data_IF_472188220481
#
_entry.id   IF_472188220481
#
_cell.length_a   1.000
_cell.length_b   1.000
_cell.length_c   1.000
_cell.angle_alpha   90.00
_cell.angle_beta   90.00
_cell.angle_gamma   90.00
#
_symmetry.space_group_name_H-M   'P 1'
#
loop_
_entity.id
_entity.type
_entity.pdbx_description
1 polymer ?
#
# COMPACT_ATOMS: atom_id res chain seq x y z
N UNK A 1 9.33 7.15 -7.61
CA UNK A 1 10.18 7.13 -8.60
C UNK A 1 11.16 8.51 -8.02
N UNK A 2 10.94 9.57 -9.07
CA UNK A 2 12.22 10.75 -8.57
C UNK A 2 12.80 10.45 -7.42
N UNK A 3 12.23 10.68 -6.50
CA UNK A 3 12.69 10.35 -5.25
C UNK A 3 13.94 9.31 -4.39
N UNK A 4 13.52 8.19 -5.27
CA UNK A 4 13.83 7.13 -5.25
C UNK A 4 15.63 6.89 -6.27
N UNK A 5 15.38 7.59 -7.57
CA UNK A 5 16.38 8.05 -8.10
C UNK A 5 16.91 8.99 -7.73
N UNK A 6 17.04 9.72 -7.45
CA UNK A 6 17.69 11.18 -6.57
C UNK A 6 18.84 10.70 -5.45
N UNK A 7 17.69 9.72 -4.56
CA UNK A 7 18.74 9.14 -3.15
C UNK A 7 19.54 8.09 -3.69
N UNK A 8 19.76 7.05 -4.60
CA UNK A 8 20.63 6.04 -5.20
C UNK A 8 21.69 6.79 -6.08
N UNK A 9 21.62 8.55 -6.64
CA UNK A 9 22.11 8.74 -7.61
C UNK A 9 23.02 10.00 -6.83
N UNK A 10 22.36 10.08 -5.63
CA UNK A 10 23.53 10.98 -4.15
C UNK A 10 24.42 9.89 -3.82
N UNK A 11 23.97 8.74 -3.57
CA UNK A 11 24.75 7.87 -2.97
C UNK A 11 25.72 6.73 -3.69
N UNK A 12 25.31 7.23 -5.26
CA UNK A 12 26.36 6.33 -6.23
C UNK A 12 27.36 7.19 -6.76
N UNK A 13 27.07 8.63 -6.22
CA UNK A 13 28.16 9.93 -6.60
C UNK A 13 29.12 10.37 -4.97
N UNK A 14 28.68 9.72 -3.76
CA UNK A 14 29.73 9.52 -2.96
C UNK A 14 30.14 8.21 -2.84
N UNK A 15 29.61 7.27 -3.29
CA UNK A 15 30.64 5.92 -3.09
C UNK A 15 31.47 5.52 -4.13
N UNK A 16 30.92 6.15 -5.81
CA UNK A 16 32.25 6.50 -6.79
C UNK A 16 33.04 7.45 -6.38
N UNK A 17 33.46 8.73 -5.39
CA UNK A 17 34.05 9.15 -4.90
C UNK A 17 34.86 8.94 -4.20
N UNK A 18 34.55 7.86 -2.82
CA UNK A 18 35.19 7.25 -2.31
C UNK A 18 35.80 6.41 -2.44
N UNK A 19 34.96 5.42 -3.62
CA UNK A 19 36.03 4.32 -4.17
C UNK A 19 37.40 5.11 -5.26
N UNK A 20 37.29 6.32 -5.52
CA UNK A 20 38.42 6.81 -6.41
C UNK A 20 39.82 7.44 -5.48
N UNK A 21 39.29 7.69 -4.31
CA UNK A 21 39.89 8.59 -3.53
C UNK A 21 40.57 7.22 -2.76
N UNK A 22 40.08 5.85 -2.45
CA UNK A 22 40.72 4.94 -2.15
C UNK A 22 41.46 4.48 -3.33
N UNK A 23 40.95 3.97 -4.17
CA UNK A 23 42.03 3.76 -5.09
C UNK A 23 43.44 4.02 -5.19
N UNK A 24 43.31 5.99 -5.39
CA UNK A 24 44.39 6.21 -5.39
C UNK A 24 45.12 6.98 -4.52
N UNK A 25 44.67 6.66 -2.84
CA UNK A 25 45.25 6.03 -2.18
C UNK A 25 46.27 5.02 -1.49
N UNK A 26 45.84 3.81 -1.91
CA UNK A 26 46.52 2.34 -2.89
C UNK A 26 47.52 2.52 -3.61
N UNK A 27 46.95 3.29 -4.75
CA UNK A 27 48.00 3.40 -5.90
C UNK A 27 49.52 4.17 -5.84
N UNK A 28 49.61 5.28 -4.36
CA UNK A 28 50.73 5.64 -3.94
C UNK A 28 52.19 4.99 -3.42
N UNK A 29 52.05 3.56 -3.46
CA UNK A 29 52.94 2.46 -2.91
C UNK A 29 53.37 1.69 -4.52
N UNK A 30 53.92 0.11 -4.08
CA UNK A 30 54.27 -0.36 -5.10
C UNK A 30 53.02 -0.98 -5.41
N UNK A 31 52.71 -1.10 -6.83
CA UNK A 31 51.89 -1.05 -7.49
C UNK A 31 51.26 -2.92 -7.57
N UNK A 32 52.17 -4.01 -7.29
CA UNK A 32 52.38 -5.12 -7.03
C UNK A 32 51.34 -5.44 -5.52
N UNK A 33 51.55 -4.35 -4.49
CA UNK A 33 50.95 -4.54 -3.17
C UNK A 33 49.50 -3.37 -3.49
N UNK A 34 49.57 -2.84 -3.95
CA UNK A 34 48.30 -2.10 -4.07
C UNK A 34 47.15 -2.62 -4.37
N UNK A 35 46.38 -3.56 -4.98
CA UNK A 35 45.76 -4.57 -5.47
C UNK A 35 45.18 -5.24 -4.40
N UNK A 36 46.26 -6.13 -3.29
CA UNK A 36 46.00 -6.85 -2.39
C UNK A 36 45.40 -6.15 -1.17
N UNK A 37 46.26 -4.81 -0.28
CA UNK A 37 45.78 -3.42 -0.09
C UNK A 37 43.92 -3.10 -0.43
N UNK A 38 43.97 -2.76 -1.39
CA UNK A 38 42.76 -2.74 -1.47
C UNK A 38 41.36 -3.84 -1.38
N UNK A 39 41.96 -4.74 -1.76
CA UNK A 39 40.71 -5.91 -1.51
C UNK A 39 40.33 -6.12 0.02
N UNK A 40 41.82 -5.91 0.81
CA UNK A 40 41.57 -6.46 2.27
C UNK A 40 40.73 -5.35 2.76
N UNK A 41 40.96 -4.04 2.47
CA UNK A 41 40.25 -2.96 2.57
C UNK A 41 38.48 -2.63 2.58
N UNK A 42 38.59 -3.25 1.13
CA UNK A 42 37.11 -3.38 0.79
C UNK A 42 36.99 -4.44 1.36
N UNK A 43 37.05 -5.47 1.84
CA UNK A 43 36.45 -6.78 3.03
C UNK A 43 36.47 -6.21 3.86
N UNK A 44 37.33 -5.30 5.11
CA UNK A 44 36.72 -4.93 6.02
C UNK A 44 35.65 -3.79 5.82
N UNK A 45 35.75 -3.18 5.15
CA UNK A 45 34.36 -2.42 4.75
C UNK A 45 33.17 -2.79 4.55
N UNK A 46 33.27 -3.92 3.92
CA UNK A 46 32.35 -5.25 3.58
C UNK A 46 31.18 -4.45 2.64
N UNK A 47 29.45 -4.31 2.59
CA UNK A 47 29.14 -3.62 1.79
C UNK A 47 28.74 -2.03 2.14
N UNK A 48 28.98 -1.39 0.66
CA UNK A 48 28.48 -0.06 0.77
C UNK A 48 27.05 0.29 0.17
N UNK A 49 26.64 0.74 1.30
CA UNK A 49 24.72 1.32 0.90
C UNK A 49 24.46 1.71 0.19
N UNK A 50 23.16 0.74 -0.40
CA UNK A 50 22.51 0.60 -1.95
C UNK A 50 23.63 0.63 -3.28
N UNK A 51 24.24 -0.44 -2.86
CA UNK A 51 25.54 -0.70 -3.87
C UNK A 51 26.65 -2.19 -3.70
N UNK A 52 25.85 -2.81 -4.97
CA UNK A 52 26.75 -4.25 -5.06
C UNK A 52 27.73 -4.09 -5.72
N UNK A 53 29.07 -3.86 -4.94
CA UNK A 53 30.75 -3.87 -5.25
C UNK A 53 31.23 -5.36 -6.26
N UNK A 54 31.82 -5.59 -6.96
CA UNK A 54 32.65 -6.51 -7.37
C UNK A 54 33.93 -5.83 -8.10
N UNK A 55 35.09 -6.49 -7.28
CA UNK A 55 36.32 -6.53 -7.61
C UNK A 55 36.83 -7.38 -9.07
N UNK A 56 37.40 -7.63 -9.85
CA UNK A 56 37.78 -8.44 -11.01
C UNK A 56 39.11 -8.21 -11.26
N UNK A 57 40.06 -9.17 -11.13
CA UNK A 57 41.41 -9.13 -11.65
C UNK A 57 41.87 -8.80 -12.83
N UNK A 58 42.65 -8.71 -13.56
CA UNK A 58 43.11 -8.32 -14.82
C UNK A 58 42.74 -9.32 -16.20
N UNK A 59 43.07 -10.60 -15.79
CA UNK A 59 41.95 -12.09 -16.10
C UNK A 59 40.31 -11.89 -15.92
N UNK A 60 39.86 -11.24 -15.55
CA UNK A 60 38.20 -11.39 -15.51
C UNK A 60 37.53 -12.07 -13.93
N UNK A 61 38.99 -12.79 -13.82
CA UNK A 61 38.39 -13.52 -12.53
C UNK A 61 37.93 -12.80 -11.20
N UNK A 62 36.73 -13.26 -10.33
CA UNK A 62 35.69 -12.51 -9.61
C UNK A 62 36.69 -12.45 -8.26
N UNK A 63 37.53 -11.68 -7.34
CA UNK A 63 38.24 -11.59 -6.52
C UNK A 63 37.28 -11.02 -5.31
N UNK A 64 36.65 -10.31 -5.45
CA UNK A 64 35.65 -10.05 -4.46
C UNK A 64 34.74 -9.57 -5.13
N UNK A 65 33.32 -9.69 -4.18
CA UNK A 65 31.83 -9.42 -4.20
C UNK A 65 31.11 -8.77 -2.81
N UNK A 66 31.06 -7.78 -3.05
CA UNK A 66 30.48 -7.38 -1.51
C UNK A 66 28.94 -8.34 -0.75
N UNK A 67 29.13 -8.41 0.21
CA UNK A 67 28.15 -9.46 0.54
C UNK A 67 26.58 -8.76 0.50
N UNK A 68 25.56 -9.87 0.51
CA UNK A 68 24.32 -9.43 0.46
C UNK A 68 23.59 -8.51 1.21
N UNK A 69 23.04 -7.73 1.12
CA UNK A 69 21.98 -6.68 2.24
C UNK A 69 21.46 -7.51 3.23
N UNK A 70 22.12 -7.19 4.46
CA UNK A 70 21.51 -8.17 5.71
C UNK A 70 20.33 -7.07 6.25
N UNK A 71 19.48 -6.23 5.98
CA UNK A 71 18.84 -5.30 5.82
C UNK A 71 17.18 -6.41 5.56
N UNK A 72 16.03 -6.67 6.59
CA UNK A 72 14.89 -6.99 6.50
C UNK A 72 15.63 -8.40 5.75
N UNK A 73 16.29 -9.22 5.68
CA UNK A 73 16.59 -10.13 5.41
C UNK A 73 15.97 -11.45 4.91
N UNK A 74 15.75 -11.92 3.64
CA UNK A 74 14.47 -13.05 3.39
C UNK A 74 13.81 -12.03 2.98
N UNK A 75 13.32 -10.96 3.00
CA UNK A 75 12.49 -10.21 2.18
C UNK A 75 12.21 -9.51 1.17
N UNK A 76 11.59 -9.65 0.27
CA UNK A 76 11.77 -9.03 -1.08
C UNK A 76 10.70 -8.44 -2.07
N UNK A 77 10.41 -7.18 -2.04
CA UNK A 77 9.45 -6.76 -2.98
C UNK A 77 9.03 -8.08 -4.29
N UNK A 78 7.90 -7.66 -4.46
CA UNK A 78 7.59 -8.59 -5.59
C UNK A 78 8.08 -7.94 -6.78
N UNK A 79 8.06 -9.26 -7.82
CA UNK A 79 9.03 -8.80 -9.23
C UNK A 79 8.34 -7.85 -9.62
N UNK A 80 7.22 -8.11 -10.14
CA UNK A 80 5.91 -6.95 -10.76
C UNK A 80 6.24 -6.01 -10.44
N UNK A 81 6.40 -5.23 -9.37
CA UNK A 81 6.66 -4.47 -8.09
C UNK A 81 7.89 -3.44 -8.79
N UNK A 82 8.90 -4.85 -8.46
CA UNK A 82 10.34 -3.99 -8.65
C UNK A 82 10.12 -3.64 -9.80
N UNK A 83 10.10 -4.10 -10.94
CA UNK A 83 10.00 -4.16 -12.41
C UNK A 83 9.43 -2.87 -12.88
N UNK A 84 8.34 -2.41 -12.31
CA UNK A 84 8.07 -1.07 -12.47
C UNK A 84 8.83 -0.13 -11.39
N UNK A 85 8.60 -0.28 -11.02
CA UNK A 85 9.66 1.16 -9.74
C UNK A 85 11.07 1.00 -10.23
N UNK A 86 11.90 0.01 -10.48
CA UNK A 86 13.14 -0.34 -10.78
C UNK A 86 13.79 1.03 -11.45
N UNK A 87 14.62 2.18 -10.80
CA UNK A 87 15.29 2.90 -11.60
C UNK A 87 16.70 2.35 -12.12
N UNK A 88 16.51 2.34 -13.72
CA UNK A 88 17.95 2.15 -14.56
C UNK A 88 19.04 2.80 -14.73
N UNK A 89 20.20 2.74 -13.44
CA UNK A 89 21.02 3.73 -13.40
C UNK A 89 22.22 2.95 -13.84
N UNK A 90 23.20 3.39 -14.24
CA UNK A 90 24.07 3.05 -14.84
C UNK A 90 24.95 2.65 -13.89
N UNK A 91 25.93 1.20 -14.41
CA UNK A 91 27.25 1.00 -13.31
C UNK A 91 28.31 1.52 -13.57
N UNK A 92 28.76 1.82 -12.45
CA UNK A 92 30.25 2.61 -12.71
C UNK A 92 31.46 1.54 -12.58
N UNK A 93 32.20 1.76 -13.72
CA UNK A 93 33.62 0.41 -14.00
C UNK A 93 34.65 1.51 -13.57
N UNK A 94 35.04 1.18 -12.43
CA UNK A 94 36.44 1.99 -12.31
C UNK A 94 37.54 1.02 -12.48
N UNK A 95 39.27 1.23 -12.64
CA UNK A 95 40.02 0.94 -12.67
C UNK A 95 41.40 1.36 -11.74
N UNK A 96 41.55 0.23 -10.67
CA UNK A 96 42.57 0.57 -9.99
C UNK A 96 43.55 -0.48 -9.43
N UNK A 97 44.87 0.28 -10.61
CA UNK A 97 45.77 -0.78 -10.95
C UNK A 97 45.47 -2.12 -11.59
N UNK A 98 45.60 -3.23 -11.78
CA UNK A 98 45.14 -4.30 -12.10
C UNK A 98 43.53 -4.42 -11.34
N UNK A 99 43.40 -4.14 -11.07
CA UNK A 99 41.70 -4.32 -10.44
C UNK A 99 40.68 -3.84 -11.39
N UNK A 100 39.76 -4.45 -11.88
CA UNK A 100 38.64 -3.85 -12.16
C UNK A 100 37.22 -3.67 -11.27
N UNK A 101 37.05 -2.56 -10.97
CA UNK A 101 36.08 -2.45 -9.46
C UNK A 101 34.94 -2.03 -10.46
N UNK A 102 33.62 -2.56 -10.25
CA UNK A 102 32.36 -3.06 -11.00
C UNK A 102 31.37 -2.37 -9.55
N UNK A 103 31.25 -0.77 -9.43
CA UNK A 103 29.92 -0.64 -8.65
C UNK A 103 28.69 -0.64 -9.09
N UNK A 104 27.60 -1.74 -8.58
CA UNK A 104 26.11 -1.50 -9.43
C UNK A 104 25.28 -0.91 -8.42
N UNK A 105 24.47 0.04 -8.72
CA UNK A 105 23.03 0.36 -7.99
C UNK A 105 22.58 -0.99 -7.47
N UNK A 106 22.32 -1.04 -6.06
CA UNK A 106 21.34 -2.04 -5.69
C UNK A 106 19.75 -1.42 -5.15
N UNK A 107 18.73 -1.10 -5.59
CA UNK A 107 18.00 -0.56 -5.04
C UNK A 107 16.54 -1.49 -4.32
N UNK A 108 16.85 -2.73 -4.49
CA UNK A 108 16.22 -3.57 -3.36
C UNK A 108 15.83 -2.89 -2.17
N UNK A 109 16.54 -2.61 -1.29
CA UNK A 109 15.74 -1.86 -0.09
C UNK A 109 15.08 -1.06 0.27
N UNK A 110 15.13 -0.17 -1.37
CA UNK A 110 14.06 1.21 -1.24
C UNK A 110 13.22 0.71 -1.60
N UNK A 111 13.02 -0.16 -2.81
CA UNK A 111 11.59 -0.76 -3.00
C UNK A 111 11.29 -1.93 -2.33
N UNK A 112 11.52 -2.19 -1.86
CA UNK A 112 11.25 -3.38 -0.24
C UNK A 112 10.29 -2.44 0.48
N UNK A 113 11.01 -1.12 1.23
CA UNK A 113 10.63 -0.14 1.94
C UNK A 113 9.12 0.54 1.16
N UNK A 114 9.30 1.21 0.01
CA UNK A 114 7.90 1.44 -0.70
C UNK A 114 7.00 0.45 -0.88
N UNK A 115 7.66 -0.93 -0.94
CA UNK A 115 6.23 -1.65 -1.18
C UNK A 115 5.90 -1.73 -0.20
N UNK A 116 6.24 -1.69 1.57
CA UNK A 116 6.21 -1.86 2.77
C UNK A 116 5.08 -0.76 3.04
N UNK A 117 5.19 0.50 2.54
CA UNK A 117 4.70 1.87 2.92
C UNK A 117 3.27 1.30 1.89
N UNK A 118 3.31 1.21 0.85
CA UNK A 118 1.63 1.47 0.12
C UNK A 118 1.00 0.36 0.03
N UNK A 119 1.52 -0.97 0.63
CA UNK A 119 0.72 -2.20 1.16
C UNK A 119 0.39 -2.12 2.09
N UNK A 120 1.19 -1.14 3.07
CA UNK A 120 0.58 -0.90 4.43
C UNK A 120 -0.55 0.38 4.36
N UNK A 121 -0.64 1.23 3.50
CA UNK A 121 -1.67 2.82 2.76
C UNK A 121 -2.90 1.96 2.20
N UNK A 122 -2.35 0.82 1.28
CA UNK A 122 -3.40 0.38 0.67
C UNK A 122 -4.23 -0.75 2.18
N UNK A 123 -4.00 -1.35 2.42
CA UNK A 123 -4.39 -2.27 3.68
C UNK A 123 -5.51 -1.04 4.61
N UNK A 124 -5.18 -0.03 4.67
CA UNK A 124 -5.49 0.63 5.87
C UNK A 124 -6.83 1.55 4.70
N UNK A 125 -6.60 2.11 3.51
CA UNK A 125 -7.33 2.36 2.57
C UNK A 125 -8.73 0.98 2.27
N UNK A 126 -8.56 0.04 1.95
CA UNK A 126 -9.46 -1.08 1.99
C UNK A 126 -10.46 -1.56 3.12
N UNK A 127 -9.60 -1.21 4.44
CA UNK A 127 -10.55 -1.26 5.58
C UNK A 127 -11.26 -0.03 5.87
N UNK A 128 -11.04 0.97 5.36
CA UNK A 128 -11.73 2.25 5.66
C UNK A 128 -12.87 2.08 4.77
N UNK A 129 -12.83 1.87 3.89
CA UNK A 129 -13.91 1.69 1.92
C UNK A 129 -14.77 0.65 2.96
N UNK A 130 -13.83 -0.53 3.20
CA UNK A 130 -15.36 -1.69 3.47
C UNK A 130 -15.83 -1.00 5.03
N UNK A 131 -15.32 -0.59 6.31
CA UNK A 131 -16.17 0.18 6.94
C UNK A 131 -17.07 1.07 6.16
N UNK A 132 -16.36 2.41 5.26
CA UNK A 132 -17.95 3.03 5.14
C UNK A 132 -19.03 2.65 4.24
N UNK A 133 -18.05 1.01 3.30
CA UNK A 133 -19.42 0.34 2.84
C UNK A 133 -20.46 -0.53 3.84
N UNK A 134 -19.86 -0.99 4.61
CA UNK A 134 -21.01 -1.51 6.03
C UNK A 134 -21.75 -0.16 6.48
N UNK A 135 -21.26 0.57 7.12
CA UNK A 135 -22.16 1.70 7.32
C UNK A 135 -23.17 2.35 6.41
N UNK A 136 -22.67 2.53 4.88
CA UNK A 136 -23.46 2.82 4.23
C UNK A 136 -24.97 1.66 4.13
N UNK A 137 -24.59 0.23 4.12
CA UNK A 137 -25.50 -0.68 4.13
C UNK A 137 -26.36 -0.64 5.10
N UNK A 138 -25.45 -0.57 6.42
CA UNK A 138 -26.62 -0.60 7.29
C UNK A 138 -27.46 0.66 7.54
N UNK A 139 -26.96 1.73 7.50
CA UNK A 139 -27.77 2.82 7.16
C UNK A 139 -29.23 2.92 6.31
N UNK A 140 -28.63 2.68 5.25
CA UNK A 140 -29.99 2.03 3.95
C UNK A 140 -30.82 0.82 4.83
N UNK A 141 -30.39 0.07 5.24
CA UNK A 141 -31.28 -1.05 5.66
C UNK A 141 -31.71 -0.89 6.61
N UNK A 142 -31.62 0.32 7.52
CA UNK A 142 -32.57 0.63 8.66
C UNK A 142 -33.51 1.66 8.58
N UNK A 143 -33.19 2.66 7.36
CA UNK A 143 -33.66 3.91 6.86
C UNK A 143 -34.91 3.30 5.44
N UNK A 144 -34.53 1.93 5.27
CA UNK A 144 -35.73 1.48 4.38
C UNK A 144 -36.74 0.55 5.53
N UNK A 145 -36.34 0.27 6.48
CA UNK A 145 -37.01 -0.82 7.20
C UNK A 145 -38.85 -0.51 7.33
N UNK A 146 -39.31 0.96 7.84
CA UNK A 146 -40.08 1.26 8.01
C UNK A 146 -41.15 0.97 7.03
N UNK A 147 -40.54 1.67 5.80
CA UNK A 147 -40.92 1.22 4.20
C UNK A 147 -41.97 0.09 4.45
N UNK A 148 -41.83 -0.63 4.21
CA UNK A 148 -41.79 -2.38 4.74
C UNK A 148 -42.86 -2.59 5.40
N UNK A 149 -43.14 -1.89 6.43
CA UNK A 149 -44.06 -2.23 7.70
C UNK A 149 -45.47 -1.27 7.19
N UNK A 150 -44.88 0.16 6.23
CA UNK A 150 -46.08 0.51 5.84
C UNK A 150 -46.73 -0.10 4.81
N UNK A 151 -45.94 -1.08 3.94
CA UNK A 151 -46.92 -1.80 2.74
C UNK A 151 -47.07 -3.22 3.57
N UNK A 152 -46.74 -3.61 4.48
CA UNK A 152 -47.05 -4.70 5.05
C UNK A 152 -48.57 -4.22 6.12
N UNK A 153 -48.73 -3.42 6.09
CA UNK A 153 -49.85 -2.50 7.12
C UNK A 153 -51.31 -2.07 6.19
N UNK A 154 -50.69 -1.40 4.85
CA UNK A 154 -51.33 -1.42 3.68
C UNK A 154 -52.10 -2.72 3.17
N UNK A 155 -51.75 -3.68 2.98
CA UNK A 155 -52.21 -5.05 2.22
C UNK A 155 -53.33 -5.76 3.57
N UNK A 156 -52.97 -5.26 4.64
CA UNK A 156 -53.79 -5.84 5.90
C UNK A 156 -54.80 -5.09 5.94
N UNK A 157 -54.84 -3.38 4.93
CA UNK A 157 -56.06 -2.67 5.28
C UNK A 157 -56.83 -2.88 4.00
N UNK A 158 -56.11 -3.39 2.84
CA UNK A 158 -56.49 -4.02 1.47
C UNK A 158 -58.04 -5.35 1.85
N UNK A 159 -56.93 -6.18 2.60
CA UNK A 159 -57.67 -7.35 3.42
C UNK A 159 -58.84 -6.61 4.15
N UNK A 160 -59.30 -5.84 4.57
CA UNK A 160 -60.52 -5.49 5.37
C UNK A 160 -59.93 -5.54 6.70
N UNK A 161 -58.96 -5.04 7.39
CA UNK A 161 -58.28 -4.98 8.53
C UNK A 161 -57.73 -3.92 8.87
N UNK A 162 -58.74 -3.23 8.72
CA UNK A 162 -58.31 -1.40 9.91
C UNK A 162 -57.89 -1.03 11.17
N UNK A 163 -57.76 -2.04 11.64
CA UNK A 163 -57.12 -2.25 13.16
C UNK A 163 -55.72 -1.20 13.03
N UNK A 164 -54.76 -2.18 12.18
CA UNK A 164 -53.77 -1.64 12.30
C UNK A 164 -53.07 -0.66 12.41
N UNK A 165 -52.58 -0.34 13.18
CA UNK A 165 -51.39 1.45 13.13
C UNK A 165 -49.97 1.17 13.46
N UNK A 166 -49.51 1.69 12.52
CA UNK A 166 -48.06 2.26 12.25
C UNK A 166 -47.53 2.76 13.21
N UNK A 167 -46.73 2.81 13.62
CA UNK A 167 -45.06 3.62 14.35
C UNK A 167 -44.75 4.89 13.72
N UNK A 168 -45.13 5.99 14.34
CA UNK A 168 -45.06 7.42 14.01
C UNK A 168 -43.79 7.41 13.74
N UNK A 169 -42.78 6.60 13.91
CA UNK A 169 -41.00 6.87 14.23
C UNK A 169 -40.38 7.14 13.27
N UNK A 170 -39.34 7.17 12.97
CA UNK A 170 -37.78 7.37 11.64
C UNK A 170 -38.04 8.55 11.14
N UNK A 171 -37.37 8.65 9.47
CA UNK A 171 -37.46 9.98 9.04
C UNK A 171 -38.77 10.53 8.65
N UNK A 172 -38.37 11.75 8.43
CA UNK A 172 -39.61 12.82 8.46
C UNK A 172 -40.93 12.05 7.93
N UNK A 173 -39.96 11.79 6.86
CA UNK A 173 -41.53 11.71 5.23
C UNK A 173 -42.07 10.14 5.45
N UNK A 174 -41.43 9.38 6.27
CA UNK A 174 -42.00 8.29 6.91
C UNK A 174 -43.05 7.94 7.96
N UNK A 175 -42.42 9.41 8.63
CA UNK A 175 -43.72 9.42 9.68
C UNK A 175 -44.50 10.24 9.80
N UNK A 176 -44.45 10.92 8.51
CA UNK A 176 -45.73 11.77 7.75
C UNK A 176 -47.38 10.63 7.21
N UNK A 177 -45.96 10.01 6.31
CA UNK A 177 -46.47 8.60 5.71
C UNK A 177 -47.57 7.94 6.65
N UNK A 178 -46.96 7.30 7.78
CA UNK A 178 -47.49 6.46 9.28
C UNK A 178 -48.75 7.28 9.52
N UNK A 179 -48.65 8.83 9.98
CA UNK A 179 -49.62 9.24 9.95
C UNK A 179 -50.58 9.69 9.45
N UNK A 180 -50.74 9.43 8.14
CA UNK A 180 -51.74 9.56 7.57
C UNK A 180 -52.53 8.41 6.90
N UNK A 181 -51.58 7.31 6.71
CA UNK A 181 -52.29 6.15 6.91
C UNK A 181 -52.92 5.79 8.24
N UNK A 182 -52.43 6.28 9.68
CA UNK A 182 -53.42 5.53 10.64
C UNK A 182 -54.46 6.74 11.07
N UNK A 183 -54.55 7.80 10.60
CA UNK A 183 -55.90 8.46 10.27
C UNK A 183 -56.85 7.96 9.36
N UNK A 184 -56.60 7.54 7.95
CA UNK A 184 -57.17 7.03 7.10
C UNK A 184 -58.07 5.40 7.46
N UNK A 185 -57.04 4.66 7.99
CA UNK A 185 -57.41 3.34 8.86
C UNK A 185 -58.75 3.38 9.70
N UNK A 186 -58.33 4.77 11.10
CA UNK A 186 -59.07 4.83 11.53
C UNK A 186 -60.77 5.86 11.35
N UNK A 187 -60.80 6.20 10.24
CA UNK A 187 -61.40 6.37 9.50
C UNK A 187 -62.94 5.47 9.34
N UNK A 188 -62.00 4.88 8.26
CA UNK A 188 -61.97 3.47 7.67
C UNK A 188 -63.09 2.36 8.92
N UNK A 189 -61.89 1.80 9.89
CA UNK A 189 -62.76 1.46 11.31
C UNK A 189 -64.13 2.14 11.70
N UNK A 190 -64.25 3.67 11.86
CA UNK A 190 -65.44 4.12 12.15
C UNK A 190 -66.53 3.61 11.45
N UNK A 191 -66.53 3.67 10.18
CA UNK A 191 -67.36 3.84 8.77
C UNK A 191 -68.07 2.48 8.63
N UNK A 192 -66.77 1.06 9.15
CA UNK A 192 -67.11 0.06 8.99
C UNK A 192 -68.22 -0.72 10.31
N UNK A 193 -67.96 0.22 11.33
CA UNK A 193 -68.42 -0.09 12.56
C UNK A 193 -70.11 0.66 12.61
N UNK A 194 -70.19 1.64 12.22
CA UNK A 194 -71.40 2.07 12.21
C UNK A 194 -72.20 1.53 10.21
N UNK A 195 -71.51 0.96 9.62
CA UNK A 195 -72.59 -0.26 8.73
C UNK A 195 -72.75 -1.13 9.54
N UNK A 196 -72.31 -1.41 10.73
CA UNK A 196 -72.96 -2.95 11.20
C UNK A 196 -73.91 -2.86 12.82
N UNK A 197 -74.12 -1.72 12.81
CA UNK A 197 -75.01 -1.26 13.92
C UNK A 197 -76.54 -0.72 13.23
N UNK A 198 -76.38 -0.93 12.15
CA UNK A 198 -77.86 -0.44 11.17
C UNK A 198 -78.35 -1.70 11.00
#
# INVERSE_FOLDING_TARGET
RTAIVEEITAAHRVAAQWLQVSAQGTAAGDPAWAGERLLAHLSAVGRIRAHQLEARGANGQLLYRSPPSAYKAGRDAPEWFARWFEPGLPSLTLKAGNLNLNLQPDPSRALLDLWDDLSAAAGRALLALLGLFAGCWFAIDRALKPLGQVMAALDRAGSGNFQTRLPVDGPTELAYLAAAFNNMAGRLDAAVADNVRL
#
